data_IF_774989675798
#
_entry.id   IF_774989675798
#
_cell.length_a   1.000
_cell.length_b   1.000
_cell.length_c   1.000
_cell.angle_alpha   90.00
_cell.angle_beta   90.00
_cell.angle_gamma   90.00
#
_symmetry.space_group_name_H-M   'P 1'
#
loop_
_entity.id
_entity.type
_entity.pdbx_description
1 polymer ?
#
# COMPACT_ATOMS: atom_id res chain seq x y z
N UNK A 1 -14.54 14.07 9.46
CA UNK A 1 -14.91 12.91 10.51
C UNK A 1 -13.63 11.85 10.63
N UNK A 2 -13.09 11.53 11.12
CA UNK A 2 -11.87 10.63 11.64
C UNK A 2 -12.53 8.94 11.24
N UNK A 3 -11.50 8.45 10.42
CA UNK A 3 -11.71 7.32 9.86
C UNK A 3 -11.17 6.14 10.79
N UNK A 4 -12.10 4.67 10.70
CA UNK A 4 -11.75 4.00 11.08
C UNK A 4 -10.61 2.95 10.04
N UNK A 5 -9.11 3.13 10.22
CA UNK A 5 -8.53 2.06 9.84
C UNK A 5 -7.42 1.56 10.55
N UNK A 6 -7.12 0.03 9.65
CA UNK A 6 -6.51 -0.96 9.89
C UNK A 6 -5.65 -1.29 9.10
N UNK A 7 -4.65 -1.11 8.99
CA UNK A 7 -2.72 -1.42 8.60
C UNK A 7 -2.23 -2.83 8.66
N UNK A 8 -2.33 -3.80 7.91
CA UNK A 8 -1.61 -5.15 7.61
C UNK A 8 -0.41 -4.84 7.12
N UNK A 9 1.01 -4.74 7.85
CA UNK A 9 2.51 -4.40 7.13
C UNK A 9 2.80 -3.50 8.36
N UNK A 10 2.08 -2.89 8.93
CA UNK A 10 2.64 -2.13 9.83
C UNK A 10 3.80 -1.88 10.53
N UNK A 11 4.33 -3.55 10.52
CA UNK A 11 5.83 -3.14 11.38
C UNK A 11 7.18 -3.14 10.02
N UNK A 12 6.31 -2.57 8.57
CA UNK A 12 7.64 -2.44 7.53
C UNK A 12 7.85 -1.02 7.35
N UNK A 13 9.22 -0.39 6.54
CA UNK A 13 9.17 0.69 6.46
C UNK A 13 8.22 1.65 6.02
N UNK A 14 7.32 1.35 5.17
CA UNK A 14 6.19 2.19 5.15
C UNK A 14 4.71 2.09 5.59
N UNK A 15 4.55 0.70 6.08
CA UNK A 15 3.44 0.34 7.02
C UNK A 15 3.60 1.70 8.52
N UNK A 16 4.94 1.31 8.99
CA UNK A 16 5.25 2.64 10.24
C UNK A 16 4.86 4.16 9.88
N UNK A 17 5.26 4.61 9.07
CA UNK A 17 4.89 6.26 8.45
C UNK A 17 3.47 6.24 7.94
N UNK A 18 2.71 4.98 7.59
CA UNK A 18 1.47 4.90 7.63
C UNK A 18 0.37 5.44 9.12
N UNK A 19 0.78 4.36 9.55
CA UNK A 19 0.34 4.40 11.18
C UNK A 19 1.02 6.04 11.42
N UNK A 20 2.24 6.36 11.19
CA UNK A 20 2.27 7.59 11.87
C UNK A 20 1.98 9.14 11.32
N UNK A 21 1.60 8.80 9.90
CA UNK A 21 0.61 9.88 9.40
C UNK A 21 -0.59 10.55 9.79
N UNK A 22 -0.93 8.80 9.99
CA UNK A 22 -3.08 9.07 9.86
C UNK A 22 -3.25 9.22 11.70
N UNK A 23 -2.42 9.11 12.55
CA UNK A 23 -2.34 9.42 13.60
C UNK A 23 -2.14 11.22 13.88
N UNK A 24 -1.53 11.42 13.05
CA UNK A 24 -1.35 13.08 12.65
C UNK A 24 -2.56 13.76 12.27
N UNK A 25 -3.42 13.18 11.67
CA UNK A 25 -4.52 13.36 11.27
C UNK A 25 -5.58 13.20 12.15
N UNK A 26 -5.69 12.32 13.29
CA UNK A 26 -6.29 12.33 14.09
C UNK A 26 -7.44 10.84 13.63
N UNK A 27 -7.09 10.03 13.06
CA UNK A 27 -7.60 9.05 12.70
C UNK A 27 -7.24 8.18 13.24
N UNK A 28 -8.46 7.20 13.54
CA UNK A 28 -8.72 6.20 14.68
C UNK A 28 -7.75 4.77 14.29
N UNK A 29 -6.02 4.50 14.54
CA UNK A 29 -5.53 3.42 13.57
C UNK A 29 -5.29 2.49 14.35
N UNK A 30 -5.27 0.98 14.03
CA UNK A 30 -5.27 -0.35 13.99
C UNK A 30 -4.18 -1.10 13.41
N UNK A 31 -3.71 -1.63 13.91
CA UNK A 31 -2.74 -2.64 13.16
C UNK A 31 -2.92 -3.96 13.24
N UNK A 32 -2.21 -4.76 12.28
CA UNK A 32 -2.83 -6.68 12.21
C UNK A 32 -1.08 -6.56 12.20
N UNK A 33 -0.79 -7.24 13.41
CA UNK A 33 0.85 -7.80 13.12
C UNK A 33 0.62 -9.34 13.94
N UNK A 34 2.14 -10.24 13.96
CA UNK A 34 1.92 -10.95 14.00
C UNK A 34 2.64 -10.96 15.58
N UNK A 35 3.39 -9.94 16.01
CA UNK A 35 3.78 -9.52 17.61
C UNK A 35 3.33 -9.11 18.21
N UNK A 36 3.20 -9.61 19.47
CA UNK A 36 2.39 -9.59 20.60
C UNK A 36 2.64 -7.76 21.22
N UNK A 37 3.61 -7.12 20.29
CA UNK A 37 3.63 -5.56 21.03
C UNK A 37 4.10 -4.66 19.14
N UNK A 38 3.60 -3.78 19.81
CA UNK A 38 3.61 -2.60 18.88
C UNK A 38 4.24 -1.24 19.76
N UNK A 39 5.19 -0.37 18.79
CA UNK A 39 6.06 0.48 19.61
C UNK A 39 4.73 1.72 19.61
N UNK A 40 4.19 1.88 18.71
CA UNK A 40 3.01 3.28 18.94
C UNK A 40 2.05 2.83 19.81
N UNK A 41 1.37 3.70 19.99
CA UNK A 41 0.35 3.69 21.01
C UNK A 41 -1.19 4.05 20.50
N UNK A 42 -1.24 2.67 19.73
CA UNK A 42 -2.45 2.20 18.73
C UNK A 42 -2.90 0.46 19.19
N UNK A 43 -4.16 0.53 19.15
CA UNK A 43 -4.70 -0.85 18.90
C UNK A 43 -4.11 -2.03 18.24
N UNK A 44 -3.88 -2.99 18.18
CA UNK A 44 -2.98 -3.61 17.52
C UNK A 44 -3.87 -5.27 17.93
N UNK A 45 -3.96 -5.97 16.91
CA UNK A 45 -4.36 -7.36 16.77
C UNK A 45 -3.90 -8.14 16.01
N UNK A 46 -3.36 -9.83 16.70
CA UNK A 46 -2.40 -10.45 17.00
C UNK A 46 -3.09 -11.59 16.23
N UNK A 47 -2.12 -12.12 14.46
CA UNK A 47 -2.98 -12.92 14.10
C UNK A 47 -1.97 -13.51 12.98
N UNK A 48 -2.02 -14.09 12.07
CA UNK A 48 -1.46 -14.77 10.66
C UNK A 48 -1.88 -14.06 9.71
N UNK A 49 -0.87 -13.79 8.21
CA UNK A 49 -1.76 -13.29 6.87
C UNK A 49 -2.60 -14.13 6.70
N UNK A 50 -2.90 -15.89 7.07
CA UNK A 50 -3.20 -16.82 6.38
C UNK A 50 -4.53 -17.08 7.23
N UNK A 51 -4.56 -16.38 8.24
CA UNK A 51 -5.63 -16.87 8.62
C UNK A 51 -6.76 -16.01 8.64
N UNK A 52 -7.57 -16.47 7.25
CA UNK A 52 -9.06 -15.93 7.00
C UNK A 52 -9.69 -15.27 7.83
N UNK A 53 -10.24 -16.21 8.63
CA UNK A 53 -11.51 -16.23 9.38
C UNK A 53 -11.28 -15.14 10.86
N UNK A 54 -9.96 -14.78 10.94
CA UNK A 54 -9.62 -13.90 12.16
C UNK A 54 -9.66 -12.53 11.27
N UNK A 55 -8.93 -12.28 10.12
CA UNK A 55 -8.64 -11.26 9.11
C UNK A 55 -10.60 -10.86 8.46
N UNK A 56 -11.30 -11.58 8.64
CA UNK A 56 -12.71 -11.11 7.78
C UNK A 56 -13.67 -10.87 8.97
N UNK A 57 -13.14 -11.02 10.53
CA UNK A 57 -13.85 -10.69 11.66
C UNK A 57 -12.98 -9.39 12.05
N UNK A 58 -11.80 -9.12 11.67
CA UNK A 58 -11.22 -8.09 12.00
C UNK A 58 -11.29 -6.53 11.70
N UNK A 59 -11.24 -7.04 10.07
CA UNK A 59 -12.15 -5.60 9.08
C UNK A 59 -13.07 -5.22 9.49
N UNK A 60 -14.29 -6.07 9.68
CA UNK A 60 -15.54 -5.39 9.99
C UNK A 60 -15.59 -4.13 10.55
N UNK A 61 -15.05 -4.00 11.75
CA UNK A 61 -14.97 -2.49 12.33
C UNK A 61 -14.45 -1.20 11.42
N UNK A 62 -13.52 -1.70 10.14
CA UNK A 62 -12.98 -0.54 10.09
C UNK A 62 -13.36 0.13 8.84
N UNK A 63 -13.59 1.26 8.48
CA UNK A 63 -13.79 2.28 7.38
C UNK A 63 -13.21 1.60 5.74
N UNK A 64 -11.62 1.94 6.52
CA UNK A 64 -10.41 1.34 5.18
C UNK A 64 -9.40 0.49 5.86
N UNK A 65 -9.32 -0.23 4.90
CA UNK A 65 -7.94 -1.48 5.00
C UNK A 65 -6.91 -1.11 4.45
N UNK A 66 -6.08 -0.93 4.89
CA UNK A 66 -4.35 -0.68 4.29
C UNK A 66 -3.61 -1.76 4.35
N UNK A 67 -3.27 -2.27 3.47
CA UNK A 67 -2.44 -3.53 2.69
C UNK A 67 -0.80 -2.98 2.51
N UNK A 68 0.05 -3.17 3.44
CA UNK A 68 1.72 -2.49 3.05
C UNK A 68 2.44 -3.63 3.62
N UNK A 69 1.95 -4.74 3.28
CA UNK A 69 3.12 -5.79 3.25
C UNK A 69 3.63 -6.58 2.00
N UNK A 70 4.70 -6.69 2.61
CA UNK A 70 5.68 -7.06 1.03
C UNK A 70 6.96 -8.04 1.67
N UNK A 71 7.47 -8.62 1.04
CA UNK A 71 8.93 -9.38 0.79
C UNK A 71 9.60 -8.03 1.29
N UNK A 72 10.66 -8.75 2.47
CA UNK A 72 11.97 -7.56 2.76
C UNK A 72 12.93 -8.58 2.13
N UNK A 73 13.27 -9.59 1.30
CA UNK A 73 14.24 -10.29 0.77
C UNK A 73 13.69 -10.36 -0.55
N UNK A 74 14.14 -9.54 -1.44
CA UNK A 74 13.71 -9.27 -3.25
C UNK A 74 14.11 -10.95 -3.53
N UNK A 75 15.18 -11.22 -3.00
CA UNK A 75 15.46 -12.35 -4.00
C UNK A 75 14.70 -13.37 -3.54
N UNK A 76 13.97 -13.72 -2.69
CA UNK A 76 12.90 -14.78 -2.26
C UNK A 76 11.71 -14.62 -3.17
N UNK A 77 11.75 -15.90 -3.84
CA UNK A 77 10.33 -15.71 -4.48
C UNK A 77 8.53 -15.95 -4.65
N UNK A 78 8.49 -16.05 -3.32
CA UNK A 78 7.68 -16.43 -2.35
C UNK A 78 6.68 -14.78 -2.34
N UNK A 79 5.33 -15.10 -3.05
CA UNK A 79 4.59 -13.84 -3.00
C UNK A 79 3.88 -13.59 -1.55
N UNK A 80 3.78 -12.44 -1.31
CA UNK A 80 3.48 -11.65 0.17
C UNK A 80 1.56 -11.01 -0.25
N UNK A 81 2.40 -10.19 -1.29
CA UNK A 81 1.13 -8.91 -1.61
C UNK A 81 0.18 -9.24 -2.74
N UNK A 82 0.36 -10.60 -3.21
CA UNK A 82 -0.89 -10.87 -4.55
C UNK A 82 -2.17 -11.90 -3.73
N UNK A 83 -1.10 -12.75 -2.49
CA UNK A 83 -2.27 -13.23 -1.59
C UNK A 83 -3.17 -12.81 -0.58
N UNK A 84 -2.53 -11.61 -0.18
CA UNK A 84 -2.80 -11.00 1.04
C UNK A 84 -3.80 -9.93 0.37
N UNK A 85 -3.64 -9.28 -1.08
CA UNK A 85 -4.49 -8.55 -1.69
C UNK A 85 -5.84 -9.10 -2.29
N UNK A 86 -5.48 -10.45 -2.93
CA UNK A 86 -6.82 -11.02 -2.79
C UNK A 86 -7.56 -11.57 -1.88
N UNK A 87 -7.24 -12.07 -0.96
CA UNK A 87 -8.07 -12.30 0.20
C UNK A 87 -8.77 -11.02 1.06
N UNK A 88 -7.86 -10.27 0.99
CA UNK A 88 -8.68 -8.74 1.44
C UNK A 88 -9.72 -8.38 0.29
N UNK A 89 -9.72 -8.46 -0.71
CA UNK A 89 -10.20 -7.78 -1.60
C UNK A 89 -11.68 -8.84 -1.72
N UNK A 90 -11.85 -10.36 -1.32
CA UNK A 90 -12.49 -10.70 -1.18
C UNK A 90 -13.76 -10.55 -0.10
N UNK A 91 -12.81 -10.32 1.50
CA UNK A 91 -13.28 -9.60 2.44
C UNK A 91 -14.09 -8.97 2.46
N UNK A 92 -13.55 -7.70 1.77
CA UNK A 92 -13.78 -6.11 1.81
C UNK A 92 -15.54 -6.09 1.58
N UNK A 93 -16.20 -5.21 2.33
CA UNK A 93 -17.50 -4.71 2.13
C UNK A 93 -17.70 -3.68 1.22
N UNK A 94 -18.99 -3.41 0.73
CA UNK A 94 -18.93 -2.35 -0.28
C UNK A 94 -19.33 -0.94 0.24
N UNK A 95 -18.99 -0.58 1.19
CA UNK A 95 -18.86 0.48 2.56
C UNK A 95 -17.21 0.71 2.89
N UNK A 96 -16.64 0.16 2.59
CA UNK A 96 -14.94 -0.40 3.02
C UNK A 96 -14.31 0.15 1.73
N UNK A 97 -13.43 0.67 2.16
CA UNK A 97 -12.29 0.75 0.93
C UNK A 97 -10.35 0.15 1.04
N UNK A 98 -10.20 -0.20 0.32
CA UNK A 98 -9.13 -1.20 -0.08
C UNK A 98 -7.96 -0.39 -0.55
N UNK A 99 -6.84 0.01 0.25
CA UNK A 99 -5.79 0.75 -0.11
C UNK A 99 -4.31 -0.23 0.10
N UNK A 100 -3.42 -0.50 -1.82
CA UNK A 100 -2.31 -1.49 -1.26
C UNK A 100 -1.38 -0.48 -1.81
N UNK A 101 -0.30 -0.70 -1.17
CA UNK A 101 1.09 -0.80 -1.53
C UNK A 101 1.78 -0.91 -2.33
N UNK A 102 1.81 -0.62 -3.55
CA UNK A 102 2.26 -1.75 -4.75
C UNK A 102 3.65 -1.05 -5.06
N UNK A 103 4.19 -1.03 -6.31
CA UNK A 103 5.65 -0.56 -6.91
C UNK A 103 5.45 0.05 -8.21
N UNK A 104 6.31 1.15 -8.47
CA UNK A 104 6.05 2.04 -9.70
C UNK A 104 6.07 1.23 -11.07
N UNK A 105 6.16 0.05 -10.81
CA UNK A 105 5.94 -0.77 -11.91
C UNK A 105 4.32 -1.62 -12.84
N UNK A 106 3.61 -1.09 -11.53
CA UNK A 106 2.32 -0.76 -11.63
C UNK A 106 1.63 -0.01 -13.16
N UNK A 107 2.38 1.13 -13.05
CA UNK A 107 2.46 2.52 -13.70
C UNK A 107 2.37 2.74 -14.96
N UNK A 108 1.85 3.21 -15.85
CA UNK A 108 1.93 3.21 -17.13
C UNK A 108 3.40 4.55 -17.53
N UNK A 109 3.81 4.29 -18.51
CA UNK A 109 4.99 4.92 -19.13
C UNK A 109 4.15 5.64 -19.93
N UNK A 110 3.59 5.08 -20.78
CA UNK A 110 2.68 5.79 -22.15
C UNK A 110 1.07 5.16 -21.96
N UNK A 111 0.52 5.37 -23.16
CA UNK A 111 -0.84 4.81 -23.30
C UNK A 111 -1.08 3.38 -23.44
N UNK A 112 0.21 2.73 -23.76
CA UNK A 112 0.43 1.09 -23.97
C UNK A 112 1.43 0.64 -23.17
N UNK A 113 2.20 0.81 -22.25
CA UNK A 113 3.25 0.48 -22.04
C UNK A 113 3.58 0.84 -20.53
N UNK A 114 3.41 -0.71 -20.13
CA UNK A 114 4.28 -0.69 -18.24
C UNK A 114 5.24 -0.07 -17.96
N UNK A 115 5.83 0.72 -17.00
CA UNK A 115 7.05 0.56 -16.72
C UNK A 115 7.67 -0.59 -16.45
N UNK A 116 7.03 -1.57 -15.98
CA UNK A 116 7.63 -3.20 -15.82
C UNK A 116 8.11 -3.24 -16.86
N UNK A 117 7.47 -3.08 -18.00
CA UNK A 117 8.02 -3.95 -19.33
C UNK A 117 8.93 -2.84 -20.01
N UNK A 118 9.28 -2.16 -19.58
CA UNK A 118 10.63 -0.99 -20.16
C UNK A 118 11.94 -2.25 -19.90
N UNK A 119 12.82 -1.88 -20.92
CA UNK A 119 14.13 -2.33 -20.74
C UNK A 119 14.79 -1.75 -20.18
N UNK A 120 15.97 -2.43 -19.54
CA UNK A 120 16.81 -2.24 -18.26
C UNK A 120 15.93 -2.28 -16.74
N UNK A 121 15.41 -2.93 -16.30
CA UNK A 121 14.55 -3.45 -15.17
C UNK A 121 15.50 -3.66 -14.04
N UNK A 122 15.95 -3.38 -12.96
CA UNK A 122 16.57 -4.27 -12.07
C UNK A 122 16.24 -5.94 -11.90
N UNK A 123 17.12 -6.57 -12.12
CA UNK A 123 17.06 -7.89 -11.77
C UNK A 123 16.61 -8.12 -10.78
N UNK A 124 17.05 -7.78 -9.74
CA UNK A 124 16.54 -8.02 -8.15
C UNK A 124 15.34 -7.53 -8.13
N UNK A 125 14.84 -6.84 -8.73
CA UNK A 125 13.40 -6.67 -8.04
C UNK A 125 12.02 -7.49 -9.28
N UNK A 126 12.97 -8.45 -9.73
CA UNK A 126 11.64 -9.42 -10.51
C UNK A 126 10.68 -10.32 -10.08
N UNK A 127 10.94 -10.52 -8.13
CA UNK A 127 10.14 -11.28 -8.34
C UNK A 127 8.91 -9.83 -7.35
N UNK A 128 9.34 -9.40 -6.89
CA UNK A 128 9.03 -8.03 -6.13
C UNK A 128 7.50 -7.56 -7.06
N UNK A 129 8.27 -7.05 -8.55
CA UNK A 129 7.28 -6.76 -9.56
C UNK A 129 6.30 -7.64 -9.90
N UNK A 130 6.92 -9.08 -10.06
CA UNK A 130 5.47 -10.33 -10.69
C UNK A 130 4.63 -10.62 -9.15
N UNK A 131 4.99 -9.99 -8.30
CA UNK A 131 3.92 -9.97 -6.77
C UNK A 131 3.28 -8.94 -6.92
N UNK A 132 3.69 -7.47 -6.93
CA UNK A 132 2.44 -6.20 -7.08
C UNK A 132 1.57 -6.56 -8.51
N UNK A 133 2.13 -7.31 -9.63
CA UNK A 133 1.28 -7.22 -10.82
C UNK A 133 0.44 -8.16 -10.55
N UNK A 134 0.58 -9.38 -9.79
CA UNK A 134 -0.20 -10.61 -9.76
C UNK A 134 -1.85 -9.99 -8.97
N UNK A 135 -0.78 -9.15 -7.69
CA UNK A 135 -1.76 -8.40 -6.95
C UNK A 135 -3.03 -7.56 -7.44
N UNK A 136 -2.21 -6.37 -8.36
CA UNK A 136 -2.81 -5.95 -9.37
C UNK A 136 -4.20 -6.90 -10.27
N UNK A 137 -3.56 -7.00 -10.90
CA UNK A 137 -4.56 -7.99 -12.00
C UNK A 137 -5.27 -9.16 -11.45
N UNK A 138 -5.50 -9.61 -9.80
CA UNK A 138 -6.22 -9.92 -9.23
C UNK A 138 -7.40 -9.28 -8.90
N UNK A 139 -7.63 -7.47 -8.84
CA UNK A 139 -7.88 -6.65 -7.87
C UNK A 139 -8.37 -6.15 -8.89
N UNK A 140 -7.40 -4.80 -9.97
CA UNK A 140 -7.90 -4.44 -10.86
C UNK A 140 -10.11 -4.87 -11.98
N UNK A 141 -10.10 -6.01 -11.98
CA UNK A 141 -11.35 -6.44 -12.18
C UNK A 141 -12.51 -6.28 -11.43
N UNK A 142 -12.52 -6.13 -10.06
CA UNK A 142 -13.31 -6.16 -9.25
C UNK A 142 -14.03 -4.93 -9.27
N UNK A 143 -15.50 -5.21 -9.04
CA UNK A 143 -16.46 -4.04 -8.29
C UNK A 143 -15.93 -3.76 -6.94
N UNK A 144 -15.12 -3.07 -6.21
CA UNK A 144 -14.50 -2.72 -4.87
C UNK A 144 -14.18 -0.95 -5.17
N UNK A 145 -14.02 -0.80 -4.03
CA UNK A 145 -13.24 0.41 -4.17
C UNK A 145 -11.67 0.66 -3.62
N UNK A 146 -11.15 0.27 -4.42
CA UNK A 146 -9.44 -0.13 -4.16
C UNK A 146 -9.06 1.23 -4.66
N UNK A 147 -7.34 1.17 -3.93
CA UNK A 147 -6.73 2.06 -4.76
C UNK A 147 -5.07 1.54 -4.34
N UNK A 148 -4.42 1.14 -5.95
CA UNK A 148 -2.85 1.17 -5.61
C UNK A 148 -1.95 2.50 -5.24
N UNK A 149 -0.97 2.20 -4.44
CA UNK A 149 -0.53 3.45 -4.08
C UNK A 149 1.12 2.27 -4.87
N UNK A 150 1.51 3.19 -5.53
CA UNK A 150 2.72 3.21 -6.82
C UNK A 150 4.59 3.80 -6.37
N UNK A 151 4.89 3.74 -5.60
CA UNK A 151 6.28 4.33 -5.28
C UNK A 151 7.04 3.87 -5.67
N UNK A 152 8.15 4.61 -6.22
CA UNK A 152 9.93 3.81 -6.81
C UNK A 152 9.93 3.97 -5.74
N UNK A 153 11.44 3.60 -5.59
CA UNK A 153 12.46 3.24 -4.57
C UNK A 153 12.44 3.96 -3.25
N UNK A 154 11.66 3.06 -2.27
CA UNK A 154 11.28 3.82 -1.10
C UNK A 154 12.65 3.42 0.16
N UNK A 155 12.95 5.27 0.40
CA UNK A 155 14.28 5.25 1.21
C UNK A 155 13.47 5.59 2.79
N UNK A 156 14.47 5.22 3.59
CA UNK A 156 14.01 5.93 5.04
C UNK A 156 13.94 7.00 5.06
N UNK A 157 12.89 7.89 6.06
CA UNK A 157 12.59 9.18 5.73
C UNK A 157 11.69 9.60 6.18
N UNK A 158 11.36 10.96 7.31
CA UNK A 158 9.97 11.57 7.36
C UNK A 158 9.11 12.09 6.64
N UNK A 159 8.24 12.60 6.59
CA UNK A 159 7.24 13.16 5.62
C UNK A 159 7.29 14.36 5.66
N UNK A 160 8.08 15.26 4.27
CA UNK A 160 8.49 16.68 4.11
C UNK A 160 7.54 17.19 3.41
N UNK A 161 5.97 16.28 2.61
CA UNK A 161 5.31 17.05 2.14
C UNK A 161 5.98 16.98 0.48
N UNK A 162 7.16 17.10 0.30
CA UNK A 162 7.55 17.30 -1.21
C UNK A 162 8.02 16.19 -2.06
N UNK A 163 6.98 15.82 -2.77
CA UNK A 163 7.07 14.45 -4.15
C UNK A 163 5.23 14.95 -4.62
N UNK A 164 6.09 14.04 -5.76
CA UNK A 164 4.77 14.08 -7.09
C UNK A 164 3.74 13.05 -6.69
N UNK A 165 2.69 13.00 -7.85
CA UNK A 165 1.73 12.18 -7.71
C UNK A 165 0.88 12.36 -9.05
N UNK A 166 0.82 10.96 -9.69
CA UNK A 166 0.53 10.85 -10.69
C UNK A 166 -0.82 9.71 -11.14
N UNK A 167 -2.08 9.90 -11.49
CA UNK A 167 -2.91 8.43 -11.40
C UNK A 167 -2.34 8.00 -12.72
N UNK A 168 -2.40 7.05 -12.69
CA UNK A 168 -2.11 5.69 -13.64
C UNK A 168 -1.08 5.62 -14.41
N UNK A 169 -0.48 6.75 -14.37
CA UNK A 169 1.30 7.15 -14.72
C UNK A 169 2.15 7.33 -13.77
N UNK A 170 3.60 7.24 -14.11
CA UNK A 170 4.60 7.60 -12.96
C UNK A 170 4.81 9.33 -13.05
N UNK A 171 4.92 9.71 -12.09
CA UNK A 171 5.04 11.40 -12.60
C UNK A 171 6.44 11.78 -13.11
N UNK A 172 6.59 13.24 -13.76
CA UNK A 172 7.76 13.16 -14.64
C UNK A 172 8.71 14.05 -13.16
N UNK A 173 10.05 13.15 -13.09
CA UNK A 173 10.96 13.60 -11.83
C UNK A 173 11.93 13.01 -12.36
N UNK A 174 13.34 13.61 -12.49
CA UNK A 174 14.64 13.19 -11.98
C UNK A 174 14.90 12.61 -10.36
N UNK A 175 13.84 12.62 -9.68
CA UNK A 175 13.91 11.67 -8.52
C UNK A 175 13.92 10.74 -8.94
N UNK A 176 14.64 9.67 -7.66
CA UNK A 176 14.53 8.18 -8.47
C UNK A 176 14.15 7.41 -7.54
N UNK A 177 13.90 8.40 -5.98
CA UNK A 177 13.55 7.26 -4.87
C UNK A 177 12.42 8.63 -3.99
N UNK A 178 11.39 7.85 -3.02
CA UNK A 178 10.84 8.35 -2.33
C UNK A 178 11.05 8.29 -0.80
N UNK A 179 10.47 9.29 0.08
CA UNK A 179 10.46 9.04 1.53
C UNK A 179 9.38 7.78 2.49
N UNK A 180 9.95 7.17 3.11
CA UNK A 180 8.71 6.26 3.02
C UNK A 180 7.55 7.02 4.15
N UNK A 181 8.05 8.56 4.66
CA UNK A 181 7.01 9.27 5.69
C UNK A 181 6.51 10.07 4.20
N UNK A 182 6.61 10.20 3.24
CA UNK A 182 5.81 11.03 2.09
C UNK A 182 4.91 9.91 1.61
N UNK A 183 5.26 8.47 1.47
CA UNK A 183 4.19 7.74 1.36
C UNK A 183 3.04 7.45 2.09
N UNK A 184 3.41 7.73 3.35
CA UNK A 184 2.44 7.74 4.84
C UNK A 184 1.74 8.69 4.49
N UNK A 185 2.47 10.04 4.16
CA UNK A 185 1.81 11.63 4.41
C UNK A 185 0.22 11.55 2.84
N UNK A 186 1.00 10.86 2.11
CA UNK A 186 0.16 10.62 0.79
C UNK A 186 -0.94 9.34 1.20
N UNK A 187 -0.74 8.59 1.72
CA UNK A 187 -2.21 8.05 1.58
C UNK A 187 -2.99 8.08 2.89
N UNK A 188 -2.18 8.94 4.01
CA UNK A 188 -2.83 10.04 5.01
C UNK A 188 -4.07 11.03 4.37
N UNK A 189 -3.31 11.61 3.63
CA UNK A 189 -3.82 12.89 3.08
C UNK A 189 -5.15 12.05 1.92
N UNK A 190 -5.13 11.24 1.21
CA UNK A 190 -6.20 10.48 0.42
C UNK A 190 -7.30 9.39 1.30
N UNK A 191 -6.72 9.19 2.32
CA UNK A 191 -7.88 8.25 3.47
C UNK A 191 -8.82 9.92 3.54
N UNK A 192 -8.62 11.14 3.85
CA UNK A 192 -9.18 12.22 4.49
C UNK A 192 -9.65 12.65 3.30
N UNK A 193 -9.56 12.91 2.09
CA UNK A 193 -9.53 13.34 1.08
C UNK A 193 -10.45 12.79 -0.11
N UNK A 194 -10.27 11.74 -0.41
CA UNK A 194 -10.92 10.43 -1.02
C UNK A 194 -11.30 10.82 -2.51
N UNK A 195 -10.24 10.84 -2.96
CA UNK A 195 -9.90 11.74 -4.73
C UNK A 195 -10.06 10.45 -5.49
N UNK A 196 -9.17 9.87 -5.08
CA UNK A 196 -9.03 8.62 -6.55
C UNK A 196 -9.68 7.12 -5.91
N UNK A 197 -10.59 6.48 -6.79
CA UNK A 197 -10.89 5.40 -6.56
C UNK A 197 -10.78 4.31 -7.85
N UNK A 198 -10.56 3.01 -7.58
CA UNK A 198 -10.45 1.91 -8.90
C UNK A 198 -9.16 2.35 -9.86
N UNK A 199 -8.09 2.87 -8.98
CA UNK A 199 -7.01 3.18 -9.76
C UNK A 199 -5.88 2.98 -9.24
N UNK A 200 -4.65 3.42 -9.74
CA UNK A 200 -3.17 3.18 -9.36
C UNK A 200 -2.72 4.51 -9.29
N UNK A 201 -1.67 4.93 -8.46
CA UNK A 201 -0.87 6.55 -8.31
C UNK A 201 0.57 6.32 -8.41
N UNK A 202 1.12 6.78 -9.34
CA UNK A 202 2.65 6.62 -8.75
C UNK A 202 3.05 8.22 -8.52
N UNK A 203 3.97 7.61 -7.35
CA UNK A 203 4.57 8.85 -6.59
C UNK A 203 6.37 8.49 -6.63
N UNK A 204 6.92 9.64 -6.72
CA UNK A 204 8.09 10.13 -6.17
C UNK A 204 8.18 11.25 -5.85
N UNK A 205 9.80 11.69 -4.98
CA UNK A 205 10.19 12.72 -4.19
C UNK A 205 10.11 13.97 -5.77
N UNK A 206 9.91 15.11 -5.48
CA UNK A 206 9.88 16.11 -5.79
C UNK A 206 11.04 16.58 -6.61
#
# INVERSE_FOLDING_TARGET
>A
MSKKIIVFGATGLMGKQIVKENLKLGNEVSVYIRQTEYPENVNFITGELSDEIKIAETIKGFDIVVSAVGNRNYEDPTMVVAPVGKLLSKLISSNQRLILVGGSGLTLHDNKTLRRDLAGQPEFLKNQRADHWEAYTNIAPLDINYLFICPTMVVEGDADGNYLSQENYFPKSEAKQIFAGNVGHFIAQEIVENKFSKTRIGLVNA
#
